data_IF_127516272728
#
_entry.id   IF_127516272728
#
_cell.length_a   1.000
_cell.length_b   1.000
_cell.length_c   1.000
_cell.angle_alpha   90.00
_cell.angle_beta   90.00
_cell.angle_gamma   90.00
#
_symmetry.space_group_name_H-M   'P 1'
#
loop_
_entity.id
_entity.type
_entity.pdbx_description
1 polymer ?
#
# COMPACT_ATOMS: atom_id res chain seq x y z
N UNK A 1 -3.50 -16.88 4.85
CA UNK A 1 -3.44 -15.84 3.50
C UNK A 1 -3.84 -14.55 4.51
N UNK A 2 -4.05 -13.92 5.85
CA UNK A 2 -4.17 -12.89 6.67
C UNK A 2 -2.46 -12.42 6.95
N UNK A 3 -1.63 -13.31 7.26
CA UNK A 3 -0.43 -12.43 7.60
C UNK A 3 0.54 -11.89 6.95
N UNK A 4 0.14 -12.62 5.44
CA UNK A 4 1.10 -11.98 4.52
C UNK A 4 0.91 -10.42 4.10
N UNK A 5 -0.38 -10.16 3.99
CA UNK A 5 -1.11 -8.64 3.63
C UNK A 5 -0.56 -7.73 5.01
N UNK A 6 -0.67 -8.36 6.06
CA UNK A 6 0.32 -7.09 7.29
C UNK A 6 1.33 -7.45 7.51
N UNK A 7 1.93 -8.09 6.89
CA UNK A 7 3.37 -8.11 6.81
C UNK A 7 4.12 -7.30 6.10
N UNK A 8 3.25 -6.88 4.65
CA UNK A 8 3.26 -6.02 3.85
C UNK A 8 2.97 -4.98 3.70
N UNK A 9 1.80 -4.85 4.74
CA UNK A 9 1.58 -3.03 4.89
C UNK A 9 1.98 -2.48 6.31
N UNK A 10 2.97 -3.37 7.28
CA UNK A 10 4.08 -2.85 7.73
C UNK A 10 5.40 -2.61 7.82
N UNK A 11 5.60 -3.13 6.43
CA UNK A 11 6.83 -2.41 5.39
C UNK A 11 6.30 -1.35 5.05
N UNK A 12 5.52 -1.27 4.24
CA UNK A 12 4.90 -0.14 3.48
C UNK A 12 4.98 1.08 4.38
N UNK A 13 4.38 1.08 5.53
CA UNK A 13 3.97 2.30 6.78
C UNK A 13 5.01 2.64 7.05
N UNK A 14 6.18 1.72 7.09
CA UNK A 14 7.95 1.91 7.52
C UNK A 14 8.26 3.16 6.55
N UNK A 15 8.66 2.27 5.05
CA UNK A 15 9.18 2.92 4.20
C UNK A 15 8.14 4.36 3.90
N UNK A 16 7.00 4.60 3.85
CA UNK A 16 6.50 5.99 4.15
C UNK A 16 6.83 6.77 5.02
N UNK A 17 6.73 6.05 6.23
CA UNK A 17 7.68 6.87 7.85
C UNK A 17 8.65 7.61 7.07
N UNK A 18 9.48 7.16 6.49
CA UNK A 18 10.86 6.99 6.43
C UNK A 18 10.86 7.75 5.65
N UNK A 19 9.99 8.35 4.48
CA UNK A 19 9.59 9.50 3.33
C UNK A 19 9.30 10.64 4.32
N UNK A 20 8.98 10.93 5.19
CA UNK A 20 7.88 12.03 6.27
C UNK A 20 6.38 12.02 5.78
N UNK A 21 6.08 10.94 5.58
CA UNK A 21 4.81 10.94 5.61
C UNK A 21 4.10 9.67 6.60
N UNK A 22 2.79 10.52 6.81
CA UNK A 22 2.42 9.73 8.09
C UNK A 22 1.42 9.05 7.50
N UNK A 23 1.08 7.65 7.76
CA UNK A 23 -0.06 6.86 6.98
C UNK A 23 -0.15 5.62 7.93
N UNK A 24 -1.35 5.00 7.77
CA UNK A 24 -2.09 4.53 9.34
C UNK A 24 -2.09 2.67 8.48
N UNK A 25 -1.42 1.48 9.66
CA UNK A 25 -1.13 0.75 8.85
C UNK A 25 -2.63 -0.50 8.82
N UNK A 26 -3.90 0.20 8.94
CA UNK A 26 -5.01 -0.15 8.55
C UNK A 26 -5.54 0.08 7.55
N UNK A 27 -5.33 1.60 7.13
CA UNK A 27 -5.57 1.98 5.84
C UNK A 27 -4.59 1.56 4.84
N UNK A 28 -3.00 1.27 5.10
CA UNK A 28 -2.33 0.77 3.97
C UNK A 28 -2.93 -1.15 3.88
N UNK A 29 -3.43 -1.41 4.76
CA UNK A 29 -3.97 -2.82 5.11
C UNK A 29 -5.38 -3.44 3.79
N UNK A 30 -6.13 -1.95 4.14
CA UNK A 30 -7.43 -1.94 3.41
C UNK A 30 -7.24 -1.37 1.94
N UNK A 31 -6.01 -0.93 1.14
CA UNK A 31 -5.51 -0.44 0.06
C UNK A 31 -5.20 -1.89 -0.60
N UNK A 32 -4.31 -2.90 0.34
CA UNK A 32 -4.09 -4.28 -0.38
C UNK A 32 -4.88 -4.78 -1.18
N UNK A 33 -5.09 -5.20 -2.40
CA UNK A 33 -6.21 -6.15 -3.10
C UNK A 33 -5.67 -7.15 -4.16
N UNK A 34 -6.04 -8.08 -4.27
CA UNK A 34 -5.53 -9.24 -5.45
C UNK A 34 -5.85 -8.82 -6.31
N UNK A 35 -4.65 -8.49 -7.43
CA UNK A 35 -5.08 -8.12 -9.25
C UNK A 35 -6.18 -9.13 -9.59
N UNK A 36 -7.05 -8.50 -10.34
CA UNK A 36 -7.84 -9.47 -11.16
C UNK A 36 -6.85 -10.45 -12.29
N UNK A 37 -5.59 -9.82 -12.94
CA UNK A 37 -5.29 -10.44 -13.61
C UNK A 37 -3.61 -11.23 -12.85
N UNK A 38 -3.67 -12.78 -12.74
CA UNK A 38 -2.50 -13.17 -11.75
C UNK A 38 -1.07 -12.91 -12.90
N UNK A 39 -0.75 -11.89 -13.91
CA UNK A 39 0.25 -11.75 -14.36
C UNK A 39 0.77 -10.74 -13.70
N UNK A 40 0.01 -9.73 -13.15
CA UNK A 40 0.09 -8.31 -12.52
C UNK A 40 0.85 -8.76 -10.54
N UNK A 41 0.58 -10.05 -10.44
CA UNK A 41 1.49 -10.36 -9.37
C UNK A 41 0.79 -11.10 -7.81
N UNK A 42 0.94 -11.37 -6.69
CA UNK A 42 -0.44 -11.73 -5.82
C UNK A 42 -0.78 -10.78 -5.05
N UNK A 43 -0.57 -9.22 -4.96
CA UNK A 43 -1.28 -8.37 -4.59
C UNK A 43 -0.27 -7.18 -5.16
N UNK A 44 -1.74 -6.30 -4.95
CA UNK A 44 -1.48 -4.90 -5.82
C UNK A 44 -1.86 -4.03 -4.87
N UNK A 45 -0.95 -3.15 -4.93
CA UNK A 45 -1.29 -1.87 -4.17
C UNK A 45 -1.94 -0.56 -5.28
N UNK A 46 -2.74 0.48 -4.55
CA UNK A 46 -3.50 0.96 -5.57
C UNK A 46 -2.55 2.28 -5.28
N UNK A 47 -2.31 2.91 -5.67
CA UNK A 47 -0.80 4.08 -6.18
C UNK A 47 -1.78 5.24 -5.87
N UNK A 48 -2.91 5.27 -6.51
CA UNK A 48 -4.30 6.60 -6.26
C UNK A 48 -4.51 6.56 -4.75
N UNK A 49 -4.34 5.77 -4.32
CA UNK A 49 -5.20 6.42 -2.83
C UNK A 49 -3.61 6.50 -2.01
N UNK A 50 -2.50 6.35 -1.95
CA UNK A 50 -1.49 7.08 -1.68
C UNK A 50 -1.44 8.79 -2.61
N UNK A 51 -1.75 8.89 -3.51
CA UNK A 51 -1.53 10.09 -4.15
C UNK A 51 -2.30 11.25 -3.43
N UNK A 52 -3.51 10.76 -2.74
CA UNK A 52 -4.04 11.59 -1.96
C UNK A 52 -3.22 12.03 -0.86
N UNK A 53 -2.94 11.27 -0.27
CA UNK A 53 -1.95 11.07 1.01
C UNK A 53 -0.94 12.03 0.71
N UNK A 54 -0.26 11.85 -0.33
CA UNK A 54 1.18 12.20 -0.60
C UNK A 54 0.59 13.97 -0.88
N UNK A 55 -0.65 14.35 -1.49
CA UNK A 55 -0.55 15.39 -2.55
C UNK A 55 -0.01 15.69 -3.61
N UNK A 56 0.92 14.33 -3.84
CA UNK A 56 2.05 14.10 -5.25
C UNK A 56 0.94 13.51 -6.14
N UNK A 57 0.60 13.78 -7.30
CA UNK A 57 0.01 13.09 -8.85
C UNK A 57 1.34 11.71 -8.92
N UNK A 58 0.18 10.47 -9.01
CA UNK A 58 0.99 9.59 -9.83
C UNK A 58 1.70 9.82 -10.85
N UNK A 59 2.72 9.74 -11.22
CA UNK A 59 3.42 9.56 -12.71
C UNK A 59 2.99 8.01 -13.24
#
# INVERSE_FOLDING_TARGET
MQKIKEIIAKKITEIISNTGYKTDEDEILSFIDIPVDSKMGDLALPCFKLARIMRSAPP
#
